data_IF_662176512297
#
_entry.id   IF_662176512297
#
_cell.length_a   1.000
_cell.length_b   1.000
_cell.length_c   1.000
_cell.angle_alpha   90.00
_cell.angle_beta   90.00
_cell.angle_gamma   90.00
#
_symmetry.space_group_name_H-M   'P 1'
#
loop_
_entity.id
_entity.type
_entity.pdbx_description
1 polymer ?
#
# COMPACT_ATOMS: atom_id res chain seq x y z
N UNK A 1 3.75 32.07 18.51
CA UNK A 1 4.83 31.53 17.45
C UNK A 1 4.70 30.97 16.83
N UNK A 2 4.74 32.00 15.03
CA UNK A 2 4.45 31.01 13.28
C UNK A 2 5.61 29.69 13.28
N UNK A 3 4.90 28.92 12.38
CA UNK A 3 5.59 28.30 11.81
C UNK A 3 6.72 28.43 10.78
N UNK A 4 8.47 27.95 10.95
CA UNK A 4 9.14 29.27 9.75
C UNK A 4 8.67 28.15 8.36
N UNK A 5 8.19 28.88 7.62
CA UNK A 5 8.05 28.72 6.44
C UNK A 5 9.43 28.30 5.37
N UNK A 6 9.70 27.23 5.14
CA UNK A 6 11.19 26.71 3.89
C UNK A 6 10.06 26.82 2.54
N UNK A 7 10.55 27.58 1.55
CA UNK A 7 10.53 27.64 0.14
C UNK A 7 11.40 27.16 -0.56
N UNK A 8 11.51 26.68 -1.62
CA UNK A 8 11.86 26.06 -2.93
C UNK A 8 12.50 26.70 -4.03
N UNK A 9 13.24 27.39 -4.37
CA UNK A 9 13.84 28.39 -5.15
C UNK A 9 13.12 28.14 -6.71
N UNK A 10 12.71 26.76 -6.37
CA UNK A 10 12.32 26.06 -8.12
C UNK A 10 11.20 26.22 -8.78
N UNK A 11 9.76 26.88 -7.70
CA UNK A 11 8.67 27.33 -8.72
C UNK A 11 7.48 26.77 -8.79
N UNK A 12 7.70 25.14 -7.94
CA UNK A 12 6.47 24.17 -7.70
C UNK A 12 5.98 24.55 -5.82
N UNK A 13 4.59 25.12 -6.30
CA UNK A 13 4.48 26.12 -4.66
C UNK A 13 4.00 24.91 -3.78
N UNK A 14 4.58 24.09 -3.26
CA UNK A 14 4.09 22.90 -2.16
C UNK A 14 4.41 23.45 -0.17
N UNK A 15 3.63 24.25 -0.18
CA UNK A 15 3.82 24.88 1.23
C UNK A 15 3.44 23.12 1.82
N UNK A 16 4.54 22.44 2.90
CA UNK A 16 4.36 21.86 3.41
C UNK A 16 4.09 22.45 4.74
N UNK A 17 3.16 22.59 6.01
CA UNK A 17 3.43 22.61 6.73
C UNK A 17 3.96 21.72 7.78
N UNK A 18 4.79 21.50 8.43
CA UNK A 18 5.42 20.99 9.50
C UNK A 18 5.10 20.75 10.65
N UNK A 19 3.70 21.08 11.02
CA UNK A 19 3.08 19.96 11.98
C UNK A 19 2.74 18.58 11.34
N UNK A 20 3.55 17.96 11.93
CA UNK A 20 3.61 16.58 11.82
C UNK A 20 2.58 15.55 12.23
N UNK A 21 1.35 15.74 11.57
CA UNK A 21 0.48 15.07 11.93
C UNK A 21 0.60 13.31 10.80
N UNK A 22 1.59 12.95 10.31
CA UNK A 22 2.24 12.05 9.75
C UNK A 22 2.53 10.86 10.22
N UNK A 23 2.05 9.61 9.88
CA UNK A 23 2.41 8.48 10.46
C UNK A 23 3.80 7.95 9.73
N UNK A 24 3.63 8.05 9.18
CA UNK A 24 4.85 7.73 8.19
C UNK A 24 6.09 8.80 6.97
N UNK A 25 6.98 8.70 6.97
CA UNK A 25 7.37 10.17 6.22
C UNK A 25 8.70 9.02 5.32
N UNK A 26 8.80 9.55 3.93
CA UNK A 26 9.39 8.69 3.27
C UNK A 26 10.28 10.18 2.90
N UNK A 27 11.97 10.06 3.04
CA UNK A 27 12.67 11.29 3.46
C UNK A 27 13.81 10.98 2.21
N UNK A 28 13.89 11.51 1.39
CA UNK A 28 14.52 11.46 0.47
C UNK A 28 15.59 9.80 0.03
N UNK A 29 14.22 8.98 -0.08
CA UNK A 29 14.48 7.79 0.12
C UNK A 29 15.49 7.29 -1.32
N UNK A 30 16.08 6.87 -1.96
CA UNK A 30 16.98 6.01 -2.71
C UNK A 30 17.35 4.38 -2.62
N UNK A 31 16.74 3.70 -3.46
CA UNK A 31 16.39 1.83 -2.95
C UNK A 31 16.96 1.23 -4.52
N UNK A 32 18.08 0.38 -4.50
CA UNK A 32 17.90 -0.50 -5.22
C UNK A 32 18.26 -2.08 -4.78
N UNK A 33 18.08 -3.25 -4.97
CA UNK A 33 18.37 -4.37 -5.19
C UNK A 33 19.74 -4.68 -4.67
N UNK A 34 20.23 -4.60 -6.13
CA UNK A 34 22.10 -4.55 -6.38
C UNK A 34 22.46 -2.69 -6.73
N UNK A 35 23.10 -3.00 -7.38
CA UNK A 35 24.03 -1.50 -7.31
C UNK A 35 23.91 -1.26 -9.36
N UNK A 36 23.26 -2.15 -10.12
CA UNK A 36 22.76 -1.71 -11.31
C UNK A 36 21.75 -0.79 -11.36
N UNK A 37 20.77 -1.72 -11.07
CA UNK A 37 19.43 -0.80 -11.01
C UNK A 37 18.89 -0.08 -9.58
N UNK A 38 18.70 0.96 -9.70
CA UNK A 38 17.43 1.92 -9.11
C UNK A 38 16.07 1.49 -9.07
N UNK A 39 15.13 1.49 -7.75
CA UNK A 39 14.06 1.38 -8.29
C UNK A 39 13.33 2.26 -7.52
N UNK A 40 13.34 3.10 -6.47
CA UNK A 40 13.57 4.47 -6.54
C UNK A 40 14.61 5.12 -5.86
N UNK A 41 13.82 6.42 -6.20
CA UNK A 41 15.38 7.72 -6.69
C UNK A 41 14.54 9.10 -6.06
N UNK A 42 15.33 8.93 -5.02
CA UNK A 42 14.82 10.34 -3.87
C UNK A 42 13.38 10.57 -4.07
N UNK A 43 13.13 9.21 -3.52
CA UNK A 43 11.49 9.62 -2.55
C UNK A 43 10.98 10.28 -1.82
N UNK A 44 9.95 11.09 -2.02
CA UNK A 44 9.70 11.91 -0.86
C UNK A 44 8.24 12.13 -0.77
N UNK A 45 7.91 11.07 0.60
CA UNK A 45 6.59 10.91 0.65
C UNK A 45 5.73 11.22 2.16
N UNK A 46 4.66 11.55 2.22
CA UNK A 46 3.70 11.11 3.86
C UNK A 46 2.65 10.65 3.40
N UNK A 47 2.43 9.84 4.45
CA UNK A 47 1.09 9.28 5.40
C UNK A 47 0.78 9.59 6.13
N UNK A 48 -0.30 10.33 5.84
CA UNK A 48 -1.31 11.15 6.93
C UNK A 48 -2.18 9.93 8.10
N UNK A 49 -2.33 10.29 9.47
CA UNK A 49 -2.50 9.57 10.00
C UNK A 49 -4.12 9.47 9.78
N UNK A 50 -4.77 8.43 9.94
CA UNK A 50 -6.38 8.12 9.80
C UNK A 50 -6.65 7.75 8.19
N UNK A 51 -5.63 8.53 7.35
CA UNK A 51 -6.11 8.48 6.13
C UNK A 51 -5.99 7.15 5.07
N UNK A 52 -6.75 7.37 4.36
CA UNK A 52 -6.40 6.25 3.05
C UNK A 52 -5.88 6.79 2.12
N UNK A 53 -4.77 6.26 1.87
CA UNK A 53 -3.52 6.66 0.99
C UNK A 53 -3.09 5.70 -0.17
N UNK A 54 -3.99 5.95 -1.15
CA UNK A 54 -3.38 4.99 -2.47
C UNK A 54 -2.01 5.15 -3.70
N UNK A 55 -1.45 4.61 -3.48
CA UNK A 55 -0.17 4.60 -4.18
C UNK A 55 -0.35 3.55 -5.55
N UNK A 56 -0.56 4.29 -6.94
CA UNK A 56 -1.03 3.86 -7.83
C UNK A 56 0.30 3.99 -9.08
N UNK A 57 0.15 3.11 -9.78
CA UNK A 57 1.01 2.88 -10.86
C UNK A 57 1.45 1.84 -11.50
N UNK A 58 2.64 2.07 -12.43
CA UNK A 58 1.91 0.24 -13.31
C UNK A 58 3.07 -0.66 -12.79
N UNK A 59 3.26 -1.75 -13.42
CA UNK A 59 3.67 -2.73 -12.57
C UNK A 59 5.20 -2.96 -12.83
N UNK A 60 6.02 -2.74 -11.81
CA UNK A 60 7.54 -2.35 -11.61
C UNK A 60 8.23 -1.71 -11.60
N UNK A 61 6.81 0.08 -11.21
CA UNK A 61 7.46 1.54 -10.83
C UNK A 61 7.97 1.27 -9.23
N UNK A 62 7.74 0.17 -8.32
CA UNK A 62 8.05 0.36 -6.98
C UNK A 62 7.43 -0.28 -5.99
N UNK A 63 5.97 0.02 -6.32
CA UNK A 63 5.55 0.27 -5.14
C UNK A 63 5.02 -1.39 -3.89
N UNK A 64 5.36 -2.43 -4.39
CA UNK A 64 5.71 -3.31 -3.27
C UNK A 64 7.12 -2.77 -2.41
N UNK A 65 8.10 -2.65 -3.19
CA UNK A 65 9.60 -1.89 -2.76
C UNK A 65 9.13 -0.91 -1.71
N UNK A 66 8.35 0.00 -1.59
CA UNK A 66 7.99 0.68 -0.61
C UNK A 66 7.20 0.45 0.54
N UNK A 67 6.64 -0.61 0.16
CA UNK A 67 5.72 -1.17 1.72
C UNK A 67 6.82 -2.05 2.16
N UNK A 68 8.06 -2.74 1.53
CA UNK A 68 9.00 -3.19 2.05
C UNK A 68 9.69 -2.71 2.80
N UNK A 69 10.02 -1.26 2.55
CA UNK A 69 11.06 -0.51 3.31
C UNK A 69 10.11 -0.01 4.64
N UNK A 70 8.83 0.23 4.13
CA UNK A 70 7.84 0.43 5.27
C UNK A 70 7.95 -0.65 6.61
N UNK A 71 7.96 -1.53 5.88
CA UNK A 71 7.80 -2.83 6.93
C UNK A 71 9.01 -3.17 7.67
N UNK A 72 10.44 -2.64 7.25
CA UNK A 72 11.54 -2.40 7.69
C UNK A 72 12.21 -3.86 7.63
N UNK A 73 11.72 -4.72 5.78
CA UNK A 73 12.21 -5.89 5.47
C UNK A 73 13.86 -5.47 5.01
N UNK A 74 13.62 -4.47 3.92
CA UNK A 74 14.70 -3.55 3.57
C UNK A 74 15.36 -2.38 4.27
N UNK A 75 16.66 -2.16 4.34
CA UNK A 75 16.92 -0.44 4.58
C UNK A 75 16.95 0.41 3.16
N UNK A 76 16.80 1.60 3.42
CA UNK A 76 16.99 2.49 1.89
C UNK A 76 18.63 2.29 1.85
N UNK A 77 19.04 2.44 0.79
CA UNK A 77 20.50 3.06 0.07
C UNK A 77 20.62 4.32 0.51
N UNK A 78 20.23 5.15 0.64
CA UNK A 78 19.66 6.50 0.80
C UNK A 78 18.79 7.29 1.17
N UNK A 79 18.71 8.18 2.53
CA UNK A 79 17.68 8.55 2.87
C UNK A 79 17.22 7.92 4.09
N UNK A 80 15.75 7.78 4.38
CA UNK A 80 14.98 7.21 5.91
C UNK A 80 14.05 7.03 5.55
N UNK A 81 13.46 6.65 6.37
CA UNK A 81 12.03 5.95 6.44
C UNK A 81 11.39 6.40 7.85
N UNK A 82 10.41 6.85 8.56
CA UNK A 82 10.03 7.19 9.54
C UNK A 82 8.65 6.78 9.67
N UNK A 83 8.89 5.94 11.14
CA UNK A 83 7.42 5.60 11.16
C UNK A 83 7.36 6.32 12.72
N UNK A 84 5.86 7.07 12.94
CA UNK A 84 5.61 7.76 14.09
C UNK A 84 6.64 8.37 14.92
N UNK A 85 7.55 9.43 13.90
CA UNK A 85 8.88 10.21 14.53
C UNK A 85 9.98 9.35 14.62
N UNK A 86 10.10 8.12 14.95
CA UNK A 86 11.02 7.32 14.90
C UNK A 86 11.64 6.80 13.40
N UNK A 87 12.94 6.56 13.20
CA UNK A 87 13.30 6.15 11.78
C UNK A 87 13.47 4.53 12.58
N UNK A 88 13.23 4.13 11.08
CA UNK A 88 13.55 2.75 10.85
C UNK A 88 14.42 1.89 10.57
N UNK A 89 15.12 0.90 11.83
CA UNK A 89 16.57 0.69 12.20
C UNK A 89 16.32 -0.72 11.87
N UNK A 90 16.71 -1.43 10.46
CA UNK A 90 16.87 -2.64 10.08
C UNK A 90 17.21 -3.80 10.82
N UNK A 91 18.50 -3.50 11.09
CA UNK A 91 19.40 -3.51 12.08
C UNK A 91 19.30 -4.30 13.79
N UNK A 92 18.19 -2.96 14.11
CA UNK A 92 17.42 -3.21 15.66
C UNK A 92 15.56 -4.38 15.27
N UNK A 93 16.36 -5.56 15.75
CA UNK A 93 15.42 -6.28 16.02
C UNK A 93 14.03 -5.85 16.92
N UNK A 94 14.47 -5.50 18.34
CA UNK A 94 13.55 -5.02 19.05
C UNK A 94 12.60 -3.72 18.79
N UNK A 95 13.30 -2.84 18.15
CA UNK A 95 12.74 -2.19 17.20
C UNK A 95 11.87 -2.50 16.06
N UNK A 96 12.11 -3.60 15.41
CA UNK A 96 11.50 -3.62 14.25
C UNK A 96 9.77 -4.68 14.78
N UNK A 97 10.33 -5.88 15.76
CA UNK A 97 9.38 -6.20 16.40
C UNK A 97 8.11 -5.44 16.84
N UNK A 98 8.63 -4.68 17.65
CA UNK A 98 7.59 -3.37 18.10
C UNK A 98 6.68 -2.63 17.05
N UNK A 99 7.46 -2.28 15.95
CA UNK A 99 6.99 -1.83 15.03
C UNK A 99 5.71 -2.48 13.94
N UNK A 100 6.21 -3.87 13.81
CA UNK A 100 5.35 -4.84 13.14
C UNK A 100 4.63 -5.01 14.15
N UNK A 101 4.27 -5.19 15.39
CA UNK A 101 3.37 -4.94 16.29
C UNK A 101 2.05 -4.43 15.34
N UNK A 102 2.65 -2.90 15.25
CA UNK A 102 0.98 -1.79 15.30
C UNK A 102 1.30 -1.66 13.73
N UNK A 103 1.57 -3.00 12.60
CA UNK A 103 1.47 -2.54 11.34
C UNK A 103 0.56 -4.06 11.17
N UNK A 104 -0.15 -3.63 10.27
CA UNK A 104 -1.32 -4.97 9.82
C UNK A 104 -0.66 -5.30 8.19
N UNK A 105 -0.70 -6.25 7.37
CA UNK A 105 -0.26 -6.40 6.10
C UNK A 105 -1.41 -7.39 5.23
N UNK A 106 -1.95 -6.94 4.35
CA UNK A 106 -2.89 -8.02 3.44
C UNK A 106 -1.80 -7.86 1.70
N UNK A 107 -0.78 -9.27 1.91
CA UNK A 107 -0.31 -9.37 0.76
C UNK A 107 -1.31 -9.99 -0.43
N UNK A 108 -0.75 -9.87 -1.47
CA UNK A 108 -1.45 -9.62 -2.69
C UNK A 108 -1.97 -11.02 -3.25
N UNK A 109 -1.79 -12.39 -2.41
CA UNK A 109 -2.45 -13.17 -2.28
C UNK A 109 -3.04 -14.24 -1.11
N UNK A 110 -3.32 -12.78 -0.23
CA UNK A 110 -3.70 -13.22 1.08
C UNK A 110 -2.54 -13.64 2.23
N UNK A 111 -1.59 -14.83 1.50
CA UNK A 111 -0.22 -15.53 2.40
C UNK A 111 -0.80 -15.98 3.68
N UNK A 112 -1.95 -16.39 3.29
CA UNK A 112 -2.04 -17.60 4.62
C UNK A 112 -1.84 -19.00 4.61
N UNK A 113 -2.17 -19.59 5.56
CA UNK A 113 -1.42 -20.94 6.06
C UNK A 113 -2.49 -21.57 5.91
N UNK A 114 -1.86 -22.71 4.48
CA UNK A 114 -2.71 -23.67 4.21
C UNK A 114 -3.25 -24.58 4.87
N UNK A 115 -2.61 -25.19 5.76
CA UNK A 115 -2.80 -25.87 7.01
C UNK A 115 -3.29 -25.63 8.29
N UNK A 116 -3.48 -24.58 8.50
CA UNK A 116 -4.27 -24.01 9.35
C UNK A 116 -5.58 -24.14 9.24
N UNK A 117 -6.56 -23.66 9.96
CA UNK A 117 -7.96 -23.44 10.08
C UNK A 117 -8.34 -21.62 9.47
N UNK A 118 -9.68 -21.57 9.19
CA UNK A 118 -9.68 -19.54 9.34
C UNK A 118 -9.36 -19.32 10.79
N UNK A 119 -10.26 -19.53 11.72
CA UNK A 119 -9.74 -19.29 12.77
C UNK A 119 -8.26 -19.38 13.09
N UNK A 120 -7.68 -20.04 13.12
CA UNK A 120 -6.03 -20.63 13.57
C UNK A 120 -5.32 -19.15 12.49
N UNK A 121 -5.43 -19.08 11.07
CA UNK A 121 -4.57 -18.08 10.53
C UNK A 121 -5.08 -16.59 10.87
N UNK A 122 -6.43 -16.51 11.92
CA UNK A 122 -7.17 -15.05 12.52
C UNK A 122 -6.05 -14.73 14.00
N UNK A 123 -5.66 -16.13 14.56
CA UNK A 123 -5.30 -16.49 16.12
C UNK A 123 -3.78 -16.58 15.81
N UNK A 124 -3.00 -16.62 14.81
CA UNK A 124 -2.10 -16.91 14.78
C UNK A 124 -0.93 -15.34 15.39
N UNK A 125 -1.36 -13.94 14.48
CA UNK A 125 -0.83 -13.34 15.15
C UNK A 125 -1.03 -12.70 16.63
N UNK A 126 -2.19 -12.81 17.50
CA UNK A 126 -2.01 -12.43 18.67
C UNK A 126 -1.78 -14.00 19.34
N UNK A 127 -1.26 -15.03 18.85
CA UNK A 127 -0.15 -16.14 19.62
C UNK A 127 0.75 -15.70 19.83
N UNK A 128 1.25 -15.44 18.24
CA UNK A 128 2.98 -14.72 18.16
C UNK A 128 3.32 -13.47 18.83
N UNK A 129 2.74 -12.73 18.85
CA UNK A 129 2.61 -11.21 19.54
C UNK A 129 2.14 -10.66 20.62
N UNK A 130 1.52 -11.53 21.13
CA UNK A 130 1.20 -11.01 23.04
C UNK A 130 0.85 -12.50 24.03
N UNK A 131 0.39 -11.92 25.07
CA UNK A 131 0.84 -12.92 26.02
C UNK A 131 -0.71 -13.23 26.30
N UNK A 132 -2.11 -12.47 25.79
CA UNK A 132 -3.46 -13.10 26.24
C UNK A 132 -3.63 -14.39 26.09
N UNK A 133 -4.99 -14.86 27.15
CA UNK A 133 -5.26 -16.12 27.30
C UNK A 133 -6.12 -16.44 26.09
N UNK A 134 -6.33 -17.75 25.76
CA UNK A 134 -6.88 -18.23 24.51
C UNK A 134 -8.58 -17.77 24.50
N UNK A 135 -9.20 -18.16 25.57
CA UNK A 135 -10.18 -17.58 25.83
C UNK A 135 -10.55 -16.13 24.96
N UNK A 136 -9.45 -15.13 25.49
CA UNK A 136 -9.67 -13.78 24.91
C UNK A 136 -9.33 -13.58 23.66
N UNK A 137 -8.44 -14.30 22.61
CA UNK A 137 -7.88 -14.65 21.81
C UNK A 137 -9.25 -15.05 20.73
N UNK A 138 -9.99 -16.12 21.54
CA UNK A 138 -10.95 -16.68 20.56
C UNK A 138 -12.16 -15.62 20.35
N UNK A 139 -12.51 -14.76 21.58
CA UNK A 139 -13.67 -13.76 21.35
C UNK A 139 -13.10 -12.52 20.66
N UNK A 140 -11.39 -12.35 20.36
CA UNK A 140 -10.85 -11.46 19.47
C UNK A 140 -11.40 -11.91 18.36
N UNK A 141 -10.89 -13.16 17.72
CA UNK A 141 -10.75 -13.55 16.47
C UNK A 141 -12.52 -13.42 15.84
N UNK A 142 -13.26 -14.04 16.89
CA UNK A 142 -14.86 -14.08 16.23
C UNK A 142 -14.87 -12.74 15.72
N UNK A 143 -14.87 -11.56 16.44
CA UNK A 143 -15.35 -10.40 16.09
C UNK A 143 -14.45 -9.88 15.04
N UNK A 144 -12.76 -10.52 15.00
CA UNK A 144 -12.48 -10.10 13.56
C UNK A 144 -12.86 -10.39 12.07
N UNK A 145 -13.27 -11.79 13.02
CA UNK A 145 -13.92 -12.47 11.59
C UNK A 145 -15.38 -12.28 11.34
N UNK A 146 -16.29 -11.44 12.49
CA UNK A 146 -17.56 -10.68 12.33
C UNK A 146 -17.33 -9.43 11.35
N UNK A 147 -16.40 -8.78 11.60
CA UNK A 147 -16.26 -7.48 11.01
C UNK A 147 -15.75 -7.81 9.41
N UNK A 148 -15.52 -9.06 8.92
CA UNK A 148 -15.16 -9.20 7.17
C UNK A 148 -16.33 -9.91 6.90
N UNK A 149 -17.32 -10.61 7.87
CA UNK A 149 -18.62 -11.37 7.35
C UNK A 149 -18.45 -13.00 7.51
N UNK A 150 -17.40 -13.26 8.12
CA UNK A 150 -16.68 -14.67 8.05
C UNK A 150 -17.18 -15.44 9.21
N UNK A 151 -17.48 -14.87 10.33
CA UNK A 151 -18.10 -15.53 11.42
C UNK A 151 -18.25 -16.99 11.41
N UNK A 152 -19.31 -17.32 10.69
CA UNK A 152 -19.52 -18.89 10.50
C UNK A 152 -18.66 -19.79 10.07
N UNK A 153 -17.69 -19.36 9.44
CA UNK A 153 -16.64 -19.63 8.46
C UNK A 153 -15.50 -20.22 9.59
N UNK A 154 -15.29 -19.49 10.57
CA UNK A 154 -14.14 -20.04 11.56
C UNK A 154 -13.44 -21.79 11.87
N UNK A 155 -14.33 -22.40 11.70
CA UNK A 155 -13.95 -23.74 11.44
C UNK A 155 -13.46 -24.12 10.01
N UNK A 156 -13.70 -23.91 9.24
CA UNK A 156 -12.78 -24.38 7.59
C UNK A 156 -11.90 -24.19 7.64
N UNK A 157 -11.30 -25.04 6.69
CA UNK A 157 -9.98 -25.25 6.31
C UNK A 157 -9.45 -24.30 5.04
N UNK A 158 -8.63 -23.69 4.80
CA UNK A 158 -8.15 -22.71 3.60
C UNK A 158 -8.75 -23.12 2.54
N UNK A 159 -8.34 -24.63 1.92
CA UNK A 159 -8.73 -25.28 0.83
C UNK A 159 -10.61 -25.13 0.71
N UNK A 160 -11.41 -24.97 1.60
CA UNK A 160 -12.53 -24.52 1.57
C UNK A 160 -13.49 -23.38 1.59
N UNK A 161 -12.51 -22.80 1.23
CA UNK A 161 -12.93 -21.13 0.88
C UNK A 161 -12.61 -20.57 -0.67
N UNK A 162 -13.85 -19.92 -0.51
CA UNK A 162 -13.36 -18.86 -1.81
C UNK A 162 -12.22 -17.91 -2.10
N UNK A 163 -11.63 -17.60 -3.04
CA UNK A 163 -10.56 -16.64 -3.36
C UNK A 163 -11.14 -15.44 -2.88
N UNK A 164 -12.16 -15.21 -3.16
CA UNK A 164 -12.89 -13.79 -2.18
C UNK A 164 -13.12 -14.07 -0.26
N UNK A 165 -13.23 -14.66 0.07
CA UNK A 165 -13.23 -15.61 1.35
C UNK A 165 -12.18 -15.29 1.88
N UNK A 166 -11.01 -15.70 1.43
CA UNK A 166 -9.81 -16.53 1.78
C UNK A 166 -9.06 -14.61 1.82
N UNK A 167 -9.54 -13.97 0.47
CA UNK A 167 -8.67 -12.06 1.18
C UNK A 167 -9.24 -11.67 1.86
N UNK A 168 -10.68 -11.85 2.75
CA UNK A 168 -11.37 -10.94 3.77
C UNK A 168 -10.77 -12.03 5.08
N UNK A 169 -10.26 -13.16 4.92
CA UNK A 169 -9.59 -14.12 5.77
C UNK A 169 -8.52 -13.30 6.53
N UNK A 170 -7.56 -13.04 5.15
CA UNK A 170 -5.95 -12.39 5.32
C UNK A 170 -6.25 -11.17 6.04
N UNK A 171 -7.48 -10.60 5.39
CA UNK A 171 -7.77 -9.14 6.05
C UNK A 171 -7.87 -8.87 7.44
N UNK A 172 -8.72 -10.08 8.07
CA UNK A 172 -9.19 -10.50 9.23
C UNK A 172 -7.88 -10.74 10.21
N UNK A 173 -6.93 -11.20 9.53
CA UNK A 173 -5.80 -11.37 10.25
C UNK A 173 -5.13 -10.03 10.58
N UNK A 174 -4.73 -9.60 9.34
CA UNK A 174 -4.10 -8.17 9.13
C UNK A 174 -4.30 -7.57 10.27
N UNK A 175 -5.73 -7.07 10.05
CA UNK A 175 -6.45 -6.52 11.86
C UNK A 175 -6.31 -7.19 12.88
N UNK A 176 -6.14 -8.11 13.19
CA UNK A 176 -6.00 -8.92 14.56
C UNK A 176 -5.39 -8.59 15.72
N UNK A 177 -4.10 -7.48 15.24
CA UNK A 177 -3.37 -6.67 16.77
C UNK A 177 -3.85 -5.31 16.48
N UNK A 178 -5.15 -4.74 16.53
CA UNK A 178 -5.60 -3.52 16.02
C UNK A 178 -4.51 -2.53 15.57
N UNK A 179 -3.61 -2.68 14.44
CA UNK A 179 -2.31 -2.24 14.39
C UNK A 179 -3.04 -0.43 13.71
N UNK A 180 -2.37 0.12 13.98
CA UNK A 180 -2.13 1.83 13.14
C UNK A 180 -1.80 2.40 11.85
N UNK A 181 -0.97 1.14 11.57
CA UNK A 181 -1.13 1.13 10.20
C UNK A 181 -1.62 -0.02 9.15
N UNK A 182 -2.91 -0.11 8.42
CA UNK A 182 -2.58 -1.29 7.39
C UNK A 182 -2.24 -1.10 6.19
N UNK A 183 -1.35 -2.07 5.60
CA UNK A 183 -0.66 -1.78 4.04
C UNK A 183 -1.64 -3.51 3.48
N UNK A 184 -1.75 -2.64 2.07
CA UNK A 184 -2.57 -3.48 1.22
C UNK A 184 -1.87 -3.58 -0.08
N UNK A 185 -1.28 -4.49 -0.32
CA UNK A 185 -0.35 -4.97 -2.02
C UNK A 185 -1.56 -5.68 -2.53
N UNK A 186 -2.23 -5.33 -3.63
CA UNK A 186 -2.99 -5.32 -4.74
C UNK A 186 -4.40 -6.11 -4.00
N UNK A 187 -4.48 -5.26 -3.15
CA UNK A 187 -6.40 -5.93 -2.87
C UNK A 187 -6.87 -6.40 -3.71
N UNK A 188 -7.43 -5.95 -5.21
CA UNK A 188 -8.28 -5.81 -5.63
C UNK A 188 -7.95 -6.95 -6.74
N UNK A 189 -6.77 -7.42 -7.12
CA UNK A 189 -5.76 -8.48 -7.73
C UNK A 189 -6.45 -9.51 -7.84
N UNK A 190 -7.31 -10.12 -9.09
CA UNK A 190 -8.11 -11.35 -9.60
C UNK A 190 -9.47 -11.72 -8.50
N UNK A 191 -10.31 -10.54 -8.11
CA UNK A 191 -11.29 -10.99 -7.83
C UNK A 191 -12.35 -10.31 -9.42
N UNK A 192 -13.43 -11.20 -8.92
CA UNK A 192 -14.25 -10.58 -9.76
C UNK A 192 -14.88 -8.76 -9.04
N UNK A 193 -15.80 -8.00 -10.24
CA UNK A 193 -16.34 -6.75 -10.02
C UNK A 193 -16.92 -6.73 -8.61
N UNK A 194 -17.69 -7.65 -8.40
CA UNK A 194 -18.69 -7.54 -7.23
C UNK A 194 -18.06 -8.28 -6.01
N UNK A 195 -16.60 -8.90 -6.27
CA UNK A 195 -16.01 -9.14 -4.86
C UNK A 195 -15.20 -8.04 -4.76
N UNK A 196 -14.42 -7.19 -5.97
CA UNK A 196 -13.90 -5.86 -5.84
C UNK A 196 -14.23 -4.79 -5.11
N UNK A 197 -15.59 -4.31 -5.50
CA UNK A 197 -16.06 -3.11 -5.37
C UNK A 197 -16.70 -3.96 -3.19
N UNK A 198 -16.65 -4.61 -2.69
CA UNK A 198 -16.75 -5.74 -1.59
C UNK A 198 -15.60 -5.42 -0.62
N UNK A 199 -14.29 -5.63 -1.17
CA UNK A 199 -13.23 -5.32 -0.79
C UNK A 199 -13.15 -3.75 -0.40
N UNK A 200 -12.98 -3.04 -1.36
CA UNK A 200 -13.29 -1.71 -1.96
C UNK A 200 -14.01 -0.97 -0.39
N UNK A 201 -15.11 -1.21 -0.21
CA UNK A 201 -15.97 -0.93 0.98
C UNK A 201 -14.87 -1.43 2.20
N UNK A 202 -15.28 -2.53 2.35
CA UNK A 202 -14.78 -3.14 3.47
C UNK A 202 -13.71 -2.25 4.12
N UNK A 203 -12.68 -1.86 3.19
CA UNK A 203 -11.50 -1.50 3.34
C UNK A 203 -11.38 0.26 3.84
N UNK A 204 -12.31 0.90 3.60
CA UNK A 204 -13.11 2.62 3.82
C UNK A 204 -13.67 2.33 5.15
N UNK A 205 -14.52 0.60 5.14
CA UNK A 205 -14.97 0.69 6.55
C UNK A 205 -14.37 0.70 7.88
N UNK A 206 -13.74 -0.28 7.77
CA UNK A 206 -12.39 -0.81 8.09
C UNK A 206 -11.39 0.77 9.12
N UNK A 207 -10.96 1.54 7.76
CA UNK A 207 -10.71 2.68 8.70
C UNK A 207 -11.28 3.92 8.93
N UNK A 208 -12.66 3.71 8.51
CA UNK A 208 -13.73 4.71 9.18
C UNK A 208 -13.57 4.48 10.83
N UNK A 209 -14.22 2.93 10.84
CA UNK A 209 -14.69 2.38 12.26
C UNK A 209 -13.38 2.41 13.26
N UNK A 210 -12.00 2.08 12.44
CA UNK A 210 -10.56 1.80 13.62
C UNK A 210 -9.59 3.07 13.98
N UNK A 211 -9.83 4.08 12.69
CA UNK A 211 -9.10 5.06 12.50
C UNK A 211 -7.54 4.72 12.49
N UNK A 212 -7.77 3.63 11.53
CA UNK A 212 -6.30 2.82 11.34
C UNK A 212 -5.64 3.47 9.68
N UNK A 213 -4.51 4.13 10.09
CA UNK A 213 -4.16 4.45 8.62
C UNK A 213 -4.24 3.48 7.61
N UNK A 214 -4.62 3.61 6.28
CA UNK A 214 -4.43 2.59 5.35
C UNK A 214 -3.47 2.81 4.27
N UNK A 215 -2.82 1.98 4.17
CA UNK A 215 -1.59 2.85 2.61
C UNK A 215 -2.20 1.41 1.78
N UNK A 216 -2.48 1.80 0.90
CA UNK A 216 -3.54 0.64 -0.79
C UNK A 216 -2.09 1.20 -1.93
N UNK A 217 -1.53 -0.43 -2.19
CA UNK A 217 -1.17 0.06 -3.33
C UNK A 217 -1.62 -0.76 -4.74
N UNK A 218 -2.22 -0.43 -5.70
CA UNK A 218 -2.76 -1.35 -6.82
C UNK A 218 -2.82 -0.36 -7.80
N UNK A 219 -3.31 -1.13 -8.81
CA UNK A 219 -2.92 -0.90 -10.34
C UNK A 219 -4.83 -0.18 -11.26
N UNK A 220 -5.55 -0.70 -9.95
CA UNK A 220 -7.08 -0.42 -10.22
C UNK A 220 -7.60 0.67 -9.98
N UNK A 221 -7.61 1.62 -10.13
CA UNK A 221 -7.98 3.28 -10.35
C UNK A 221 -9.36 3.23 -9.70
N UNK A 222 -10.51 2.66 -10.61
CA UNK A 222 -11.59 3.21 -10.11
C UNK A 222 -12.24 3.27 -8.64
N UNK A 223 -11.64 1.67 -7.90
CA UNK A 223 -11.78 1.11 -6.71
C UNK A 223 -10.97 1.95 -5.76
N UNK A 224 -9.61 2.57 -6.03
CA UNK A 224 -8.48 3.25 -5.21
C UNK A 224 -8.79 4.99 -5.24
N UNK A 225 -9.66 5.41 -6.39
CA UNK A 225 -10.53 6.40 -6.41
C UNK A 225 -11.79 6.92 -5.53
N UNK A 226 -12.17 5.66 -5.15
CA UNK A 226 -13.49 5.60 -4.86
C UNK A 226 -13.52 5.82 -3.19
N UNK A 227 -11.95 5.03 -2.65
CA UNK A 227 -12.18 4.90 -1.55
C UNK A 227 -10.95 5.81 -0.74
N UNK A 228 -9.96 6.31 -1.42
CA UNK A 228 -8.71 7.34 -1.36
C UNK A 228 -9.57 8.64 -0.47
N UNK A 229 -8.61 9.23 0.70
CA UNK A 229 -8.81 10.39 0.74
C UNK A 229 -7.43 11.16 0.14
N UNK A 230 -6.30 10.51 -0.24
CA UNK A 230 -5.46 10.88 -0.81
C UNK A 230 -4.80 10.02 -1.78
N UNK A 231 -4.16 10.09 -3.17
CA UNK A 231 -3.71 9.39 -4.23
C UNK A 231 -2.44 9.93 -4.75
N UNK A 232 -1.08 8.82 -4.78
CA UNK A 232 -0.56 9.41 -5.37
C UNK A 232 0.21 8.53 -6.44
N UNK A 233 0.43 8.57 -7.77
CA UNK A 233 0.64 8.18 -9.18
C UNK A 233 2.08 8.26 -9.15
N UNK A 234 2.46 6.99 -9.24
CA UNK A 234 4.14 6.90 -9.54
C UNK A 234 4.34 6.39 -10.53
N UNK A 235 5.49 6.67 -11.50
CA UNK A 235 6.13 6.16 -12.66
C UNK A 235 7.21 5.43 -12.41
N UNK A 236 7.61 4.67 -13.41
CA UNK A 236 9.01 3.95 -13.39
C UNK A 236 10.29 4.64 -12.72
N UNK A 237 11.29 3.92 -11.84
CA UNK A 237 12.13 4.48 -11.20
C UNK A 237 11.58 5.20 -9.96
N UNK A 238 10.11 5.17 -9.65
CA UNK A 238 9.61 5.71 -7.81
C UNK A 238 9.38 7.34 -8.26
N UNK A 239 9.11 7.88 -9.43
CA UNK A 239 9.38 9.03 -9.73
C UNK A 239 7.65 9.22 -9.37
N UNK A 240 7.52 10.62 -8.60
CA UNK A 240 6.22 10.99 -8.09
C UNK A 240 5.85 11.95 -9.43
N UNK A 241 4.80 11.76 -10.22
CA UNK A 241 4.07 11.81 -11.10
C UNK A 241 3.27 12.76 -10.96
N UNK A 242 2.10 12.84 -9.65
CA UNK A 242 1.47 13.42 -9.42
C UNK A 242 0.65 13.08 -8.07
N UNK A 243 0.45 13.99 -6.90
CA UNK A 243 -0.29 13.28 -5.91
C UNK A 243 -1.10 14.60 -5.21
N UNK A 244 -2.47 14.33 -4.92
CA UNK A 244 -3.91 14.82 -4.61
C UNK A 244 -4.77 14.36 -4.12
N UNK A 245 -5.64 14.74 -4.04
CA UNK A 245 -7.21 14.29 -3.69
C UNK A 245 -7.88 13.64 -5.01
N UNK A 246 -8.79 12.33 -4.93
CA UNK A 246 -9.23 11.64 -6.10
C UNK A 246 -9.72 12.64 -7.16
N UNK A 247 -10.02 14.51 -6.69
CA UNK A 247 -11.09 15.00 -7.38
C UNK A 247 -10.38 16.04 -7.78
N UNK A 248 -9.15 15.96 -7.38
CA UNK A 248 -8.00 16.96 -8.48
C UNK A 248 -7.62 15.67 -9.20
N UNK A 249 -6.74 15.46 -9.16
CA UNK A 249 -6.31 14.12 -9.77
C UNK A 249 -7.55 13.70 -11.42
N UNK A 250 -8.77 13.59 -10.85
CA UNK A 250 -9.16 13.28 -12.04
C UNK A 250 -9.78 14.80 -12.72
N UNK A 251 -9.55 15.57 -12.74
CA UNK A 251 -9.90 17.12 -13.45
C UNK A 251 -8.45 17.74 -13.73
N UNK A 252 -7.42 16.51 -13.04
CA UNK A 252 -6.01 17.22 -13.76
C UNK A 252 -6.53 17.16 -15.12
N UNK A 253 -5.47 18.36 -15.79
CA UNK A 253 -5.36 18.51 -17.31
C UNK A 253 -3.79 18.14 -17.88
N UNK A 254 -3.11 17.38 -17.10
CA UNK A 254 -1.70 16.49 -17.42
C UNK A 254 -2.06 15.52 -18.12
N UNK A 255 -1.23 15.71 -19.69
CA UNK A 255 -1.48 14.76 -20.25
C UNK A 255 -1.00 13.12 -19.71
N UNK A 256 0.00 12.57 -18.69
CA UNK A 256 0.06 11.61 -18.16
C UNK A 256 -0.76 11.42 -17.17
N UNK A 257 -1.20 12.09 -16.23
CA UNK A 257 -2.28 11.92 -15.70
C UNK A 257 -3.25 11.38 -15.75
N UNK A 258 -4.07 12.14 -16.98
CA UNK A 258 -4.98 11.65 -17.57
C UNK A 258 -5.19 10.56 -18.30
N UNK A 259 -3.67 10.15 -18.93
CA UNK A 259 -3.48 8.69 -19.51
C UNK A 259 -4.12 7.79 -17.85
N UNK A 260 -2.99 8.01 -17.36
CA UNK A 260 -3.05 6.82 -16.09
C UNK A 260 -4.72 6.73 -15.52
N UNK A 261 -5.31 8.03 -15.24
CA UNK A 261 -6.13 7.97 -14.23
C UNK A 261 -7.35 7.46 -15.04
N UNK A 262 -7.32 7.73 -16.37
CA UNK A 262 -8.96 7.21 -17.46
C UNK A 262 -8.05 6.14 -18.03
N UNK A 263 -7.25 5.57 -18.35
CA UNK A 263 -6.65 4.32 -18.83
C UNK A 263 -7.02 4.89 -20.20
N UNK A 264 -6.27 6.26 -21.04
CA UNK A 264 -6.28 6.48 -22.09
C UNK A 264 -4.87 5.30 -22.97
N UNK A 265 -5.22 4.71 -23.95
CA UNK A 265 -4.15 3.55 -24.76
C UNK A 265 -3.50 4.92 -25.42
N UNK A 266 -3.49 6.08 -25.54
CA UNK A 266 -2.91 6.76 -26.19
C UNK A 266 -2.05 7.94 -25.30
N UNK A 267 -1.04 8.33 -25.21
CA UNK A 267 -0.36 9.31 -24.03
C UNK A 267 1.45 8.97 -24.67
N UNK A 268 1.42 10.33 -23.36
CA UNK A 268 3.21 10.37 -22.48
C UNK A 268 3.49 9.17 -22.38
N UNK A 269 2.92 7.78 -21.54
CA UNK A 269 3.26 6.31 -21.57
C UNK A 269 3.31 5.83 -22.55
N UNK A 270 4.12 4.76 -23.45
CA UNK A 270 4.50 4.46 -24.07
C UNK A 270 4.30 3.07 -24.63
N UNK A 271 3.11 2.51 -24.95
CA UNK A 271 3.26 0.99 -24.85
C UNK A 271 4.13 0.09 -25.33
N UNK A 272 5.05 0.87 -26.55
CA UNK A 272 6.39 0.37 -27.22
C UNK A 272 7.56 0.28 -26.77
N UNK A 273 8.13 -1.05 -26.27
CA UNK A 273 9.50 -0.67 -25.97
C UNK A 273 10.04 0.23 -26.76
N UNK A 274 11.36 1.01 -26.25
CA UNK A 274 11.92 1.43 -27.15
C UNK A 274 12.74 0.93 -28.30
N UNK A 275 12.48 0.84 -29.54
CA UNK A 275 13.31 0.33 -30.47
C UNK A 275 13.71 1.07 -31.90
N UNK A 276 14.23 0.81 -32.69
CA UNK A 276 14.67 1.28 -34.22
C UNK A 276 13.10 1.11 -34.75
N UNK A 277 13.01 1.84 -35.72
CA UNK A 277 11.66 1.60 -36.76
C UNK A 277 11.93 0.60 -37.40
N UNK A 278 10.31 0.01 -37.33
CA UNK A 278 10.57 -1.68 -38.37
C UNK A 278 11.07 -1.42 -39.68
N UNK A 279 11.04 -0.18 -40.59
CA UNK A 279 11.82 -0.11 -41.51
C UNK A 279 12.94 -0.02 -41.46
N UNK A 280 13.97 0.21 -40.48
CA UNK A 280 15.28 0.62 -40.08
C UNK A 280 15.78 -1.44 -39.95
N UNK A 281 15.36 -1.57 -38.90
CA UNK A 281 15.02 -3.26 -38.88
C UNK A 281 15.50 -4.13 -39.77
N UNK A 282 13.79 -4.00 -40.64
CA UNK A 282 13.87 -4.96 -42.31
C UNK A 282 14.43 -4.13 -43.14
N UNK A 283 15.67 -3.37 -42.96
CA UNK A 283 16.46 -2.92 -44.50
C UNK A 283 15.75 -2.17 -45.27
N UNK A 284 14.45 -1.72 -45.30
CA UNK A 284 13.43 -1.22 -46.03
C UNK A 284 13.77 0.51 -46.21
N UNK A 285 15.00 0.64 -46.65
CA UNK A 285 15.15 2.01 -46.53
C UNK A 285 13.80 2.91 -48.08
N UNK A 286 13.65 3.55 -47.99
CA UNK A 286 12.83 4.41 -49.20
C UNK A 286 13.89 5.03 -49.88
#
# INVERSE_FOLDING_TARGET
>A
MHPLQVCDPGGSQWCIDLSSDALIEIDHVTFGYDSSRTILNDLNLRFMRGQVTSVLGNSGCGKTTLLRLIGGVHAANKGRVVFDGEVIDVHNREQLYRLRRRLGMLFQFGALFTDLSVYDNVAFPLREMTDLPEPLIHDIVLMKLNAVGLRGAAQLKIAEVSGGMARRIALARAIALDPELIMYDEPFAGLDLISMGVAAKLIRTLNDVTGATSLVISHDVPECMAISDWVVLMATGGRIVAQGTPAELMASTDPEVRQFVRGEPDGPVKFHYPAATIEEDLGVAR
#
